data_IF_275878824368
#
_entry.id   IF_275878824368
#
_cell.length_a   1.000
_cell.length_b   1.000
_cell.length_c   1.000
_cell.angle_alpha   90.00
_cell.angle_beta   90.00
_cell.angle_gamma   90.00
#
_symmetry.space_group_name_H-M   'P 1'
#
loop_
_entity.id
_entity.type
_entity.pdbx_description
1 polymer ?
#
# COMPACT_ATOMS: atom_id res chain seq x y z
N UNK A 1 3.04 -79.69 -21.13
CA UNK A 1 4.16 -80.50 -20.61
C UNK A 1 5.58 -80.18 -21.99
N UNK A 2 6.76 -79.21 -22.08
CA UNK A 2 7.27 -79.02 -20.83
C UNK A 2 8.61 -78.17 -21.57
N UNK A 3 8.82 -77.12 -21.26
CA UNK A 3 10.09 -76.97 -20.32
C UNK A 3 11.37 -77.04 -21.42
N UNK A 4 11.87 -76.21 -21.32
CA UNK A 4 13.53 -75.62 -20.95
C UNK A 4 14.59 -75.57 -22.17
N UNK A 5 15.22 -74.44 -21.74
CA UNK A 5 16.98 -74.21 -21.97
C UNK A 5 17.32 -74.29 -23.37
N UNK A 6 18.34 -73.65 -23.50
CA UNK A 6 19.16 -72.49 -22.59
C UNK A 6 20.20 -71.52 -23.91
N UNK A 7 20.37 -70.33 -23.53
CA UNK A 7 21.76 -69.07 -23.58
C UNK A 7 22.79 -69.31 -24.95
N UNK A 8 23.13 -68.04 -25.53
CA UNK A 8 23.90 -67.51 -25.19
C UNK A 8 23.48 -66.06 -25.88
N UNK A 9 23.33 -64.90 -24.80
CA UNK A 9 24.30 -63.97 -24.22
C UNK A 9 25.09 -62.78 -25.43
N UNK A 10 24.23 -62.00 -25.68
CA UNK A 10 24.47 -60.54 -25.95
C UNK A 10 24.43 -59.65 -24.56
N UNK A 11 25.20 -58.85 -24.29
CA UNK A 11 25.12 -58.10 -23.02
C UNK A 11 24.32 -56.84 -23.67
N UNK A 12 23.32 -56.36 -22.32
CA UNK A 12 22.85 -55.11 -22.61
C UNK A 12 23.85 -53.81 -21.73
N UNK A 13 24.08 -52.70 -22.46
CA UNK A 13 24.85 -52.05 -21.54
C UNK A 13 23.74 -51.56 -20.67
N UNK A 14 24.69 -50.77 -19.72
CA UNK A 14 23.90 -50.52 -18.37
C UNK A 14 23.26 -49.51 -18.60
N UNK A 15 22.21 -49.61 -17.89
CA UNK A 15 21.86 -48.28 -17.70
C UNK A 15 22.09 -47.58 -16.66
N UNK A 16 23.03 -45.85 -17.61
CA UNK A 16 23.38 -44.85 -16.94
C UNK A 16 22.69 -44.01 -16.24
N UNK A 17 22.00 -44.12 -15.09
CA UNK A 17 21.16 -43.17 -14.35
C UNK A 17 21.90 -42.15 -14.79
N UNK A 18 21.54 -41.05 -15.17
CA UNK A 18 22.12 -39.97 -15.15
C UNK A 18 21.79 -39.46 -14.50
N UNK A 19 22.17 -39.37 -13.43
CA UNK A 19 23.01 -37.86 -12.06
C UNK A 19 22.09 -36.55 -12.64
N UNK A 20 21.40 -35.77 -12.02
CA UNK A 20 20.95 -34.94 -12.54
C UNK A 20 22.33 -33.53 -12.79
N UNK A 21 22.48 -33.67 -13.86
CA UNK A 21 23.60 -32.35 -14.40
C UNK A 21 23.21 -31.19 -13.53
N UNK A 22 24.08 -30.87 -12.63
CA UNK A 22 24.11 -29.23 -12.04
C UNK A 22 23.60 -28.50 -12.77
N UNK A 23 22.78 -27.85 -13.12
CA UNK A 23 22.15 -26.94 -14.22
C UNK A 23 22.95 -25.71 -13.67
N UNK A 24 23.40 -25.24 -15.68
CA UNK A 24 24.25 -23.86 -15.42
C UNK A 24 23.85 -22.76 -14.71
N UNK A 25 24.43 -21.41 -14.36
CA UNK A 25 24.22 -20.46 -13.77
C UNK A 25 23.52 -19.77 -14.52
N UNK A 26 23.32 -19.92 -16.20
CA UNK A 26 22.00 -19.14 -16.37
C UNK A 26 20.56 -20.67 -16.70
N UNK A 27 20.75 -21.81 -17.15
CA UNK A 27 19.80 -22.79 -16.50
C UNK A 27 18.86 -22.51 -15.71
N UNK A 28 19.56 -22.38 -14.34
CA UNK A 28 19.35 -21.48 -13.08
C UNK A 28 18.43 -20.60 -13.22
N UNK A 29 18.72 -19.19 -13.80
CA UNK A 29 18.18 -17.87 -13.89
C UNK A 29 17.15 -17.68 -14.64
N UNK A 30 17.15 -18.90 -15.96
CA UNK A 30 15.62 -19.53 -16.71
C UNK A 30 14.80 -19.96 -15.60
N UNK A 31 15.31 -20.93 -15.58
CA UNK A 31 14.64 -21.66 -14.28
C UNK A 31 13.80 -20.73 -13.62
N UNK A 32 14.66 -19.78 -12.68
CA UNK A 32 14.23 -19.08 -11.59
C UNK A 32 12.79 -18.12 -12.47
N UNK A 33 13.65 -17.14 -13.33
CA UNK A 33 12.66 -16.43 -14.34
C UNK A 33 11.29 -17.00 -14.39
N UNK A 34 11.36 -17.97 -15.13
CA UNK A 34 9.92 -18.73 -15.90
C UNK A 34 9.19 -18.77 -14.27
N UNK A 35 9.49 -19.37 -13.16
CA UNK A 35 8.71 -19.65 -12.00
C UNK A 35 8.24 -18.48 -11.38
N UNK A 36 9.15 -17.39 -11.65
CA UNK A 36 8.60 -15.84 -11.20
C UNK A 36 7.82 -15.45 -11.94
N UNK A 37 8.01 -15.34 -13.67
CA UNK A 37 7.03 -15.53 -14.59
C UNK A 37 5.40 -16.01 -14.75
N UNK A 38 5.56 -17.23 -14.23
CA UNK A 38 4.60 -17.97 -13.47
C UNK A 38 3.36 -17.84 -12.55
N UNK A 39 4.62 -17.61 -11.06
CA UNK A 39 3.88 -17.03 -9.86
C UNK A 39 3.28 -15.89 -10.57
N UNK A 40 3.78 -14.65 -11.04
CA UNK A 40 3.32 -13.58 -11.37
C UNK A 40 1.89 -13.72 -12.46
N UNK A 41 2.02 -14.32 -13.33
CA UNK A 41 0.94 -15.14 -13.99
C UNK A 41 -0.28 -15.61 -13.65
N UNK A 42 -0.01 -16.30 -12.52
CA UNK A 42 -0.97 -16.81 -11.64
C UNK A 42 -1.19 -15.89 -10.66
N UNK A 43 -0.86 -14.58 -10.18
CA UNK A 43 -1.10 -13.81 -9.61
C UNK A 43 -2.49 -12.88 -9.73
N UNK A 44 -1.96 -12.42 -11.03
CA UNK A 44 -2.62 -11.68 -11.97
C UNK A 44 -3.98 -12.01 -13.07
N UNK A 45 -4.07 -13.64 -12.82
CA UNK A 45 -5.15 -14.75 -12.81
C UNK A 45 -5.99 -15.41 -11.90
N UNK A 46 -5.54 -15.35 -10.78
CA UNK A 46 -6.26 -14.87 -9.47
C UNK A 46 -6.59 -13.55 -8.97
N UNK A 47 -6.11 -12.41 -9.62
CA UNK A 47 -6.72 -10.99 -9.17
C UNK A 47 -6.41 -10.92 -8.54
N UNK A 48 -5.32 -10.93 -7.49
CA UNK A 48 -4.66 -10.82 -6.21
C UNK A 48 -3.75 -9.04 -6.07
N UNK A 49 -3.40 -9.05 -7.77
CA UNK A 49 -2.95 -7.91 -7.90
C UNK A 49 -3.90 -6.56 -8.28
N UNK A 50 -5.14 -6.87 -8.58
CA UNK A 50 -6.06 -6.06 -8.56
C UNK A 50 -6.50 -6.14 -7.53
N UNK A 51 -6.86 -7.48 -5.92
CA UNK A 51 -7.12 -7.22 -4.84
C UNK A 51 -6.50 -6.74 -3.96
N UNK A 52 -5.25 -6.45 -3.77
CA UNK A 52 -4.94 -4.97 -3.01
C UNK A 52 -5.24 -3.43 -3.12
N UNK A 53 -6.39 -3.84 -4.45
CA UNK A 53 -7.31 -2.83 -4.44
C UNK A 53 -8.95 -2.87 -4.00
N UNK A 54 -9.14 -3.62 -3.22
CA UNK A 54 -10.28 -4.66 -3.08
C UNK A 54 -11.11 -3.35 -2.89
N UNK A 55 -12.41 -3.05 -3.69
CA UNK A 55 -13.49 -2.85 -3.39
C UNK A 55 -14.56 -3.37 -2.68
N UNK A 56 -14.61 -2.74 -1.33
CA UNK A 56 -15.36 -3.48 -0.58
C UNK A 56 -16.94 -3.23 -1.28
N UNK A 57 -17.47 -4.33 -1.45
CA UNK A 57 -18.56 -5.50 -1.79
C UNK A 57 -19.91 -4.25 -0.96
N UNK A 58 -19.69 -4.13 0.41
CA UNK A 58 -20.84 -3.73 1.09
C UNK A 58 -21.28 -2.16 1.05
N UNK A 59 -19.79 -1.49 0.76
CA UNK A 59 -19.82 -0.34 0.47
C UNK A 59 -21.08 0.37 -0.49
N UNK A 60 -22.51 0.92 0.10
CA UNK A 60 -22.90 1.89 -0.42
C UNK A 60 -22.74 2.90 -1.28
N UNK A 61 -23.04 3.58 -2.14
CA UNK A 61 -22.75 5.10 -2.83
C UNK A 61 -22.78 5.98 -1.87
N UNK A 62 -23.38 6.25 -1.03
CA UNK A 62 -23.56 7.42 0.21
C UNK A 62 -22.10 7.24 1.25
N UNK A 63 -22.28 5.53 1.15
CA UNK A 63 -20.58 5.33 2.43
C UNK A 63 -19.92 5.88 1.33
N UNK A 64 -19.46 5.48 0.22
CA UNK A 64 -18.50 5.79 -0.87
C UNK A 64 -18.33 7.53 -1.07
N UNK A 65 -19.55 8.34 -0.98
CA UNK A 65 -19.32 9.59 -1.01
C UNK A 65 -18.94 10.06 0.01
N UNK A 66 -19.14 9.80 1.61
CA UNK A 66 -19.15 10.24 2.46
C UNK A 66 -17.70 9.79 3.13
N UNK A 67 -17.28 8.81 2.23
CA UNK A 67 -15.40 8.65 2.77
C UNK A 67 -14.77 9.45 2.15
N UNK A 68 -15.18 9.73 0.54
CA UNK A 68 -14.50 10.76 -0.57
C UNK A 68 -14.71 12.24 0.59
N UNK A 69 -15.74 12.58 1.26
CA UNK A 69 -15.38 13.67 1.85
C UNK A 69 -14.73 13.70 2.93
N UNK A 70 -14.48 12.91 3.72
CA UNK A 70 -13.49 12.79 4.65
C UNK A 70 -12.16 13.32 4.64
N UNK A 71 -11.80 12.83 3.25
CA UNK A 71 -10.39 13.40 2.77
C UNK A 71 -10.73 14.93 2.04
N UNK A 72 -11.41 15.16 0.79
CA UNK A 72 -11.57 16.18 0.29
C UNK A 72 -11.97 17.76 1.15
N UNK A 73 -13.01 17.66 2.32
CA UNK A 73 -13.39 18.25 3.18
C UNK A 73 -12.12 19.38 3.92
N UNK A 74 -10.71 18.39 3.77
CA UNK A 74 -10.11 18.79 4.60
C UNK A 74 -9.45 19.97 3.90
N UNK A 75 -9.94 20.37 2.42
CA UNK A 75 -8.87 21.11 1.95
C UNK A 75 -9.84 22.53 2.62
N UNK A 76 -10.35 22.56 2.50
CA UNK A 76 -11.57 23.89 2.73
C UNK A 76 -11.46 24.13 4.52
N UNK A 77 -12.38 23.11 4.92
CA UNK A 77 -12.46 23.02 6.53
C UNK A 77 -11.88 21.60 6.94
N UNK A 78 -10.43 21.62 7.65
CA UNK A 78 -10.00 20.46 8.06
C UNK A 78 -10.74 19.85 9.73
N UNK A 79 -11.21 18.93 9.52
CA UNK A 79 -11.92 18.51 10.05
C UNK A 79 -13.30 17.60 10.39
N UNK A 80 -14.26 18.59 9.62
CA UNK A 80 -15.12 18.71 9.83
C UNK A 80 -16.01 17.26 9.83
N UNK A 81 -16.01 16.94 7.95
CA UNK A 81 -16.54 15.43 7.75
C UNK A 81 -15.92 14.02 8.75
N UNK A 82 -14.89 14.31 8.76
CA UNK A 82 -14.13 13.07 9.57
C UNK A 82 -14.85 12.76 10.75
N UNK A 83 -14.63 13.94 11.68
CA UNK A 83 -15.26 14.56 13.59
C UNK A 83 -16.80 14.12 13.24
N UNK A 84 -17.63 14.47 11.86
CA UNK A 84 -19.42 14.07 12.13
C UNK A 84 -19.42 12.62 11.73
N UNK A 85 -18.72 12.08 10.81
CA UNK A 85 -18.45 10.49 10.78
C UNK A 85 -18.05 9.93 12.05
N UNK A 86 -17.01 10.33 12.59
CA UNK A 86 -16.90 9.90 14.12
C UNK A 86 -17.82 9.72 15.41
N UNK A 87 -18.38 11.18 15.21
CA UNK A 87 -19.20 11.20 16.56
C UNK A 87 -20.57 10.43 15.83
N UNK A 88 -21.20 10.43 15.06
CA UNK A 88 -22.08 9.95 14.37
C UNK A 88 -22.64 8.53 14.75
N UNK A 89 -24.04 7.90 15.16
CA UNK A 89 -23.84 6.81 15.49
C UNK A 89 -24.44 5.59 13.89
N UNK A 90 -24.04 6.41 13.21
CA UNK A 90 -24.08 5.59 11.75
C UNK A 90 -22.91 5.04 11.34
N UNK A 91 -21.67 5.85 11.72
CA UNK A 91 -20.71 4.97 12.28
C UNK A 91 -20.39 3.70 12.53
N UNK A 92 -21.08 3.79 13.46
CA UNK A 92 -20.61 1.98 14.36
C UNK A 92 -21.47 0.97 13.35
N UNK A 93 -22.48 1.73 12.28
CA UNK A 93 -23.22 0.50 11.38
C UNK A 93 -22.48 0.52 10.33
N UNK A 94 -21.61 1.50 9.86
CA UNK A 94 -20.80 1.28 8.57
C UNK A 94 -19.58 1.55 8.51
N UNK A 95 -19.15 0.16 8.81
CA UNK A 95 -17.42 0.21 8.90
C UNK A 95 -16.70 0.72 7.73
N UNK A 96 -17.19 0.80 6.60
CA UNK A 96 -16.47 1.94 5.13
C UNK A 96 -16.13 3.25 6.15
N UNK A 97 -16.67 3.38 6.28
CA UNK A 97 -17.21 5.06 6.63
C UNK A 97 -16.38 5.46 7.77
N UNK A 98 -16.52 4.37 8.95
CA UNK A 98 -15.66 4.76 9.88
C UNK A 98 -14.04 4.40 10.06
N UNK A 99 -14.25 3.40 8.75
CA UNK A 99 -12.22 2.91 8.14
C UNK A 99 -11.82 4.53 7.39
N UNK A 100 -12.49 5.38 6.59
CA UNK A 100 -12.33 6.16 6.16
C UNK A 100 -11.80 7.57 6.76
N UNK A 101 -12.93 7.74 7.69
CA UNK A 101 -12.87 8.65 8.50
C UNK A 101 -11.91 8.90 9.88
N UNK A 102 -11.72 7.75 10.28
CA UNK A 102 -10.50 7.49 10.90
C UNK A 102 -8.92 8.07 10.80
N UNK A 103 -8.98 7.47 9.36
CA UNK A 103 -7.69 7.28 8.45
C UNK A 103 -7.54 8.89 8.27
N UNK A 104 -8.63 9.53 7.89
CA UNK A 104 -8.44 10.86 7.48
C UNK A 104 -8.27 11.52 8.64
N UNK A 105 -8.61 11.38 9.52
CA UNK A 105 -8.62 12.08 10.78
C UNK A 105 -7.39 12.24 11.21
N UNK A 106 -6.50 10.96 11.49
CA UNK A 106 -4.96 10.71 11.68
C UNK A 106 -3.91 11.53 10.67
N UNK A 107 -4.20 11.47 9.60
CA UNK A 107 -3.29 11.85 8.48
C UNK A 107 -3.76 13.16 8.89
N UNK A 108 -4.95 14.27 9.06
CA UNK A 108 -4.61 15.76 9.70
C UNK A 108 -3.98 15.66 10.39
N UNK A 109 -3.75 14.62 11.70
CA UNK A 109 -3.38 15.04 13.03
C UNK A 109 -1.53 15.00 12.53
N UNK A 110 -0.92 13.93 11.83
CA UNK A 110 -0.08 13.76 11.11
C UNK A 110 0.73 15.33 10.45
N UNK A 111 -0.35 15.74 9.68
CA UNK A 111 0.16 17.04 8.97
C UNK A 111 -0.08 17.98 9.58
N UNK A 112 -0.87 18.05 10.79
CA UNK A 112 -0.72 19.07 12.00
C UNK A 112 0.98 19.49 12.69
N UNK A 113 1.19 18.26 13.23
CA UNK A 113 2.61 17.48 13.67
C UNK A 113 3.46 17.69 13.17
N UNK A 114 3.31 17.83 11.74
CA UNK A 114 4.93 17.75 10.98
C UNK A 114 5.21 19.54 11.03
N UNK A 115 3.81 19.93 10.51
CA UNK A 115 3.78 21.29 10.62
C UNK A 115 4.21 22.36 12.16
N UNK A 116 3.55 21.72 13.07
CA UNK A 116 4.26 22.35 14.51
C UNK A 116 5.54 21.56 14.42
N UNK A 117 5.96 20.75 14.35
CA UNK A 117 7.57 20.61 14.24
C UNK A 117 8.50 21.19 13.38
N UNK A 118 7.81 21.42 12.66
CA UNK A 118 8.63 23.06 11.07
C UNK A 118 8.44 23.81 11.79
N UNK A 119 7.33 24.45 12.67
CA UNK A 119 7.16 25.74 12.74
C UNK A 119 8.73 25.85 14.02
N UNK A 120 8.59 24.55 14.73
CA UNK A 120 9.29 25.03 16.22
C UNK A 120 10.82 24.55 15.49
N UNK A 121 11.16 24.23 15.00
CA UNK A 121 12.39 23.81 14.20
C UNK A 121 12.79 25.17 13.81
N UNK A 122 11.89 25.86 12.80
CA UNK A 122 12.15 27.38 12.31
C UNK A 122 12.33 28.53 13.08
N UNK A 123 11.80 28.69 14.26
CA UNK A 123 11.62 29.53 15.29
C UNK A 123 13.01 29.73 16.09
N UNK A 124 13.92 28.11 16.22
CA UNK A 124 14.92 28.04 16.77
C UNK A 124 16.30 28.46 15.97
N UNK A 125 16.09 27.88 14.77
CA UNK A 125 16.93 28.38 13.71
C UNK A 125 16.80 30.26 13.36
N UNK A 126 15.85 30.88 13.49
CA UNK A 126 15.82 32.37 13.38
C UNK A 126 16.69 33.05 14.31
N UNK A 127 16.84 32.42 15.24
CA UNK A 127 17.71 32.88 16.40
C UNK A 127 19.35 33.11 15.71
N UNK A 128 20.02 32.88 15.13
CA UNK A 128 20.82 33.37 14.21
C UNK A 128 20.47 33.80 12.76
N UNK A 129 20.50 35.04 12.52
CA UNK A 129 19.77 35.97 11.47
C UNK A 129 20.31 35.73 9.67
N UNK A 130 21.97 35.08 9.90
CA UNK A 130 22.01 34.75 8.46
C UNK A 130 21.72 33.21 8.40
N UNK A 131 21.18 31.99 9.41
CA UNK A 131 20.88 31.44 8.44
C UNK A 131 19.84 30.64 9.09
N UNK A 132 18.80 31.65 9.50
CA UNK A 132 17.50 31.33 9.78
C UNK A 132 17.02 32.45 8.30
N UNK A 133 17.96 33.43 7.53
CA UNK A 133 17.12 34.07 6.53
C UNK A 133 17.31 32.96 5.75
N UNK A 134 18.34 32.08 4.93
CA UNK A 134 18.65 31.34 4.28
C UNK A 134 17.28 30.02 4.29
N UNK A 135 17.11 29.73 5.81
CA UNK A 135 16.84 28.60 5.94
C UNK A 135 15.15 28.65 5.58
N UNK A 136 14.69 29.99 5.88
CA UNK A 136 13.45 30.61 5.77
C UNK A 136 13.26 30.83 4.51
N UNK A 137 13.93 31.05 3.47
CA UNK A 137 13.96 31.52 1.93
C UNK A 137 13.54 30.09 1.52
N UNK A 138 14.48 28.99 2.45
CA UNK A 138 14.33 27.52 1.91
C UNK A 138 12.98 27.09 1.80
N UNK A 139 12.35 27.38 2.90
CA UNK A 139 11.28 26.77 3.79
C UNK A 139 10.04 27.28 2.75
N UNK A 140 10.32 28.80 2.67
CA UNK A 140 9.02 29.60 1.56
C UNK A 140 8.95 28.80 0.06
N UNK A 141 10.02 28.36 -0.31
CA UNK A 141 9.67 27.53 -1.75
C UNK A 141 9.33 26.17 -1.37
N UNK A 142 10.01 25.50 -0.42
CA UNK A 142 9.32 24.26 -0.28
C UNK A 142 8.03 24.08 0.27
N UNK A 143 7.39 25.28 0.96
CA UNK A 143 5.69 25.02 1.91
C UNK A 143 4.81 24.95 0.54
N UNK A 144 4.71 25.98 -0.65
CA UNK A 144 3.92 25.83 -1.54
C UNK A 144 4.18 24.31 -2.15
N UNK A 145 5.23 23.65 -2.20
CA UNK A 145 5.45 21.95 -2.90
C UNK A 145 4.80 21.22 -2.11
N UNK A 146 5.08 21.21 -0.80
CA UNK A 146 4.77 20.55 0.06
C UNK A 146 2.94 20.26 0.38
N UNK A 147 2.33 21.42 -0.06
CA UNK A 147 1.27 21.59 0.18
C UNK A 147 0.45 21.65 -0.73
N UNK A 148 1.07 21.66 -2.26
CA UNK A 148 -0.05 20.82 -3.42
C UNK A 148 0.44 19.08 -3.15
N UNK A 149 1.61 18.64 -2.81
CA UNK A 149 1.77 17.28 -3.01
C UNK A 149 0.55 16.94 -1.73
N UNK A 150 0.59 17.38 -0.65
CA UNK A 150 -0.72 17.19 0.25
C UNK A 150 -1.83 17.67 -0.52
N UNK A 151 -2.40 18.47 -0.99
CA UNK A 151 -3.62 18.75 -1.97
C UNK A 151 -3.79 17.43 -2.76
N UNK A 152 -2.80 17.24 -3.58
CA UNK A 152 -2.63 15.84 -4.91
C UNK A 152 -2.64 14.28 -3.92
N UNK A 153 -2.45 14.25 -3.07
CA UNK A 153 -2.91 13.15 -2.08
C UNK A 153 -4.11 13.22 -1.56
N UNK A 154 -4.32 14.29 -0.39
CA UNK A 154 -6.19 14.09 -0.50
C UNK A 154 -7.18 13.89 -1.38
N UNK A 155 -6.86 14.45 -2.83
CA UNK A 155 -7.91 14.56 -3.66
C UNK A 155 -7.81 12.91 -4.15
N UNK A 156 -6.31 12.06 -4.68
CA UNK A 156 -6.28 10.89 -5.02
C UNK A 156 -6.48 9.76 -3.75
N UNK A 157 -6.14 10.21 -2.69
CA UNK A 157 -6.87 9.89 -1.54
C UNK A 157 -8.46 9.53 -1.52
N UNK A 158 -9.06 10.39 -2.00
CA UNK A 158 -10.68 10.97 -1.67
C UNK A 158 -11.32 10.15 -3.00
N UNK A 159 -10.77 10.26 -3.98
CA UNK A 159 -10.69 9.25 -5.65
C UNK A 159 -11.07 7.77 -5.34
N UNK A 160 -9.93 6.95 -4.22
CA UNK A 160 -9.76 6.13 -3.93
C UNK A 160 -10.84 5.46 -2.80
N UNK A 161 -11.18 6.19 -2.26
CA UNK A 161 -12.48 5.88 -1.11
C UNK A 161 -13.30 6.01 -1.70
N UNK A 162 -14.06 7.18 -2.87
CA UNK A 162 -15.40 7.24 -4.10
C UNK A 162 -15.16 5.62 -4.65
N UNK A 163 -14.00 5.37 -5.60
CA UNK A 163 -13.83 3.88 -5.32
C UNK A 163 -14.39 2.84 -5.25
N UNK A 164 -14.91 2.95 -3.17
CA UNK A 164 -15.05 2.30 -2.60
C UNK A 164 -13.71 1.06 -2.41
N UNK A 165 -12.48 1.86 -1.87
CA UNK A 165 -11.34 1.02 -1.95
C UNK A 165 -11.08 1.65 -0.32
N UNK A 166 -10.97 0.12 0.30
CA UNK A 166 -9.76 0.30 1.42
C UNK A 166 -8.69 -0.11 1.39
N UNK A 167 -8.17 1.56 0.97
CA UNK A 167 -6.70 1.66 1.24
C UNK A 167 -5.61 1.77 2.33
N UNK A 168 -4.41 1.36 2.67
CA UNK A 168 -3.46 1.52 3.12
C UNK A 168 -2.63 2.74 3.09
N UNK A 169 -2.62 3.63 3.80
CA UNK A 169 -1.39 4.71 3.87
C UNK A 169 0.03 4.06 4.49
N UNK A 170 0.93 3.95 3.83
CA UNK A 170 2.10 3.12 4.49
C UNK A 170 2.13 4.32 5.81
N UNK A 171 3.11 3.56 6.50
CA UNK A 171 3.40 4.17 8.29
C UNK A 171 1.89 4.32 8.89
N UNK A 172 0.93 4.94 8.52
CA UNK A 172 -0.26 5.72 8.92
C UNK A 172 -1.35 4.97 9.43
N UNK A 173 -1.32 4.04 8.36
CA UNK A 173 -2.51 2.91 8.59
C UNK A 173 -1.81 1.61 9.47
N UNK A 174 -1.15 1.19 9.25
CA UNK A 174 -0.08 0.42 10.02
C UNK A 174 -0.01 1.24 11.25
N UNK A 175 0.25 1.87 11.66
CA UNK A 175 0.12 2.50 13.22
C UNK A 175 -1.13 2.08 13.86
N UNK A 176 -2.47 3.10 12.66
CA UNK A 176 -3.64 2.77 13.35
C UNK A 176 -4.57 1.54 14.03
N UNK A 177 -3.64 0.64 12.91
CA UNK A 177 -4.09 -1.14 12.98
C UNK A 177 -3.63 -1.41 14.62
N UNK A 178 -2.49 -1.08 14.56
CA UNK A 178 -1.41 -1.49 15.38
C UNK A 178 -2.28 -1.02 17.07
N UNK A 179 -2.94 0.05 17.02
CA UNK A 179 -3.91 0.88 18.14
C UNK A 179 -4.81 0.10 18.35
N UNK A 180 -5.34 -0.68 17.16
CA UNK A 180 -6.69 -1.17 17.53
C UNK A 180 -7.88 -0.07 17.18
N UNK A 181 -7.90 1.19 16.14
CA UNK A 181 -8.51 2.28 15.64
C UNK A 181 -9.31 1.86 14.20
N UNK A 182 -8.33 0.77 13.82
CA UNK A 182 -9.35 0.01 12.52
C UNK A 182 -9.81 -0.97 12.35
#
# INVERSE_FOLDING_TARGET
MDENKNIHSEGEPGGEERRPEDPTIFERAVGTAREQAAEAADSLRRGELLQDAAVDPDATDNDRLIAMLCYVSQILLPLIMPLIVLISESSKRRPFQRYHAVQSLALLLTFIGISIVGLIGSAILQIVPLVGTLFGLLLLCLTPIFGLMALIALLYYGLQAYNGKRFAIPGLTSFLRRQGWL
#
